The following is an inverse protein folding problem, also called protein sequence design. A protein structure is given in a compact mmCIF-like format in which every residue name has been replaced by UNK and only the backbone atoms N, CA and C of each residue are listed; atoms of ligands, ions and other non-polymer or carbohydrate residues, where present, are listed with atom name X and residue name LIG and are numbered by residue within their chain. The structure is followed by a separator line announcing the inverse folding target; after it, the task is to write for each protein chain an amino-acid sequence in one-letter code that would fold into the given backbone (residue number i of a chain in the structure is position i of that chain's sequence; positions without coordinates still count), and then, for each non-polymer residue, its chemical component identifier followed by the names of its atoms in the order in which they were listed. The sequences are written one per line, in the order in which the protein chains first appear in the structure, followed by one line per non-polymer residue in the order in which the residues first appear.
data_IF_612660136369
#
_entry.id   IF_612660136369
#
_cell.length_a   1.000
_cell.length_b   1.000
_cell.length_c   1.000
_cell.angle_alpha   90.00
_cell.angle_beta   90.00
_cell.angle_gamma   90.00
#
_symmetry.space_group_name_H-M   'P 1'
#
loop_
_entity.id
_entity.type
_entity.pdbx_description
1 polymer ?
#
# COMPACT_ATOMS: atom_id res chain seq x y z
N UNK A 1 20.54 2.89 4.65
CA UNK A 1 18.85 3.08 6.08
C UNK A 1 18.01 3.44 4.53
N UNK A 2 17.62 2.24 4.51
CA UNK A 2 16.05 2.37 3.07
C UNK A 2 14.67 2.82 3.49
N UNK A 3 13.85 3.11 3.32
CA UNK A 3 12.62 3.87 3.34
C UNK A 3 12.27 3.37 2.55
N UNK A 4 10.59 2.47 2.44
CA UNK A 4 9.76 2.14 1.76
C UNK A 4 8.72 3.22 1.60
N UNK A 5 8.20 3.95 0.04
CA UNK A 5 6.84 4.07 -0.03
C UNK A 5 5.99 3.25 -0.33
N UNK A 6 4.84 2.81 0.06
CA UNK A 6 3.93 2.05 -0.36
C UNK A 6 2.72 2.51 -0.39
N UNK A 7 2.14 2.53 -1.89
CA UNK A 7 0.83 2.63 -2.14
C UNK A 7 0.31 1.91 -3.03
N UNK A 8 -1.30 1.89 -3.19
CA UNK A 8 -1.76 0.68 -4.94
C UNK A 8 -1.64 1.97 -5.60
N UNK A 9 -1.84 1.13 -6.97
CA UNK A 9 -1.89 1.41 -8.14
C UNK A 9 -2.90 0.60 -9.40
N UNK A 10 -3.44 1.17 -10.14
CA UNK A 10 -4.08 0.50 -11.42
C UNK A 10 -2.40 0.44 -12.47
N UNK A 11 -2.62 -0.87 -12.51
CA UNK A 11 -1.30 -0.97 -13.37
C UNK A 11 -1.11 -0.38 -14.76
N UNK A 12 -1.91 0.53 -15.31
CA UNK A 12 -2.38 0.46 -16.49
C UNK A 12 -3.01 2.26 -16.22
N UNK A 13 -3.01 3.03 -15.48
CA UNK A 13 -3.52 4.30 -15.26
C UNK A 13 -1.88 5.19 -14.81
N UNK A 14 -2.15 6.24 -14.77
CA UNK A 14 -1.01 7.52 -14.72
C UNK A 14 -0.63 6.76 -13.15
N UNK A 15 0.75 7.74 -12.48
CA UNK A 15 1.12 7.50 -11.72
C UNK A 15 0.07 7.81 -10.10
N UNK A 16 -0.71 6.83 -10.07
CA UNK A 16 -1.22 7.27 -8.76
C UNK A 16 -1.04 6.39 -7.52
N UNK A 17 -1.31 6.95 -6.59
CA UNK A 17 -1.20 6.47 -5.06
C UNK A 17 -2.64 6.59 -4.18
N UNK A 18 -3.20 5.28 -4.55
CA UNK A 18 -4.08 4.93 -4.07
C UNK A 18 -4.46 4.17 -2.61
N UNK A 19 -5.35 4.24 -1.66
CA UNK A 19 -5.76 3.59 -0.92
C UNK A 19 -5.64 1.78 -1.22
N UNK A 20 -5.17 1.19 -0.02
CA UNK A 20 -4.67 0.01 -0.38
C UNK A 20 -6.00 -1.04 -0.82
N UNK A 21 -5.97 -1.98 -1.78
CA UNK A 21 -6.95 -2.73 -2.46
C UNK A 21 -8.24 -1.83 -3.32
N UNK A 22 -7.45 -0.61 -3.50
CA UNK A 22 -8.71 -0.01 -4.53
C UNK A 22 -7.29 0.00 -6.32
N UNK A 23 -6.86 -0.23 -5.74
CA UNK A 23 -5.78 -0.46 -7.30
C UNK A 23 -5.23 -2.19 -7.44
N UNK A 24 -4.61 -2.11 -8.08
CA UNK A 24 -4.18 -3.88 -8.84
C UNK A 24 -3.57 -4.80 -8.10
N UNK A 25 -3.20 -3.75 -7.12
CA UNK A 25 -1.53 -4.38 -6.58
C UNK A 25 -1.60 -5.36 -5.47
N UNK A 26 -1.15 -6.81 -5.79
CA UNK A 26 -1.36 -8.05 -4.81
C UNK A 26 -0.36 -7.18 -3.61
N UNK A 27 -0.36 -6.95 -2.57
CA UNK A 27 0.20 -6.52 -1.13
C UNK A 27 0.94 -8.01 -0.67
N UNK A 28 0.21 -8.99 -0.84
CA UNK A 28 0.87 -10.10 -0.24
C UNK A 28 2.27 -10.62 -0.75
N UNK A 29 2.27 -10.50 -2.04
CA UNK A 29 2.81 -11.04 -3.24
C UNK A 29 4.97 -10.15 -2.63
N UNK A 30 4.41 -9.01 -2.80
CA UNK A 30 5.38 -7.75 -2.60
C UNK A 30 5.94 -7.93 -0.86
N UNK A 31 5.23 -7.95 -0.08
CA UNK A 31 5.59 -8.15 1.30
C UNK A 31 6.08 -8.97 1.81
N UNK A 32 5.40 -10.56 1.10
CA UNK A 32 6.10 -11.63 1.16
C UNK A 32 8.02 -11.62 0.52
N UNK A 33 8.22 -10.55 -0.83
CA UNK A 33 9.25 -10.86 -1.05
C UNK A 33 10.15 -10.49 -0.05
N UNK A 34 9.79 -9.04 0.37
CA UNK A 34 10.31 -8.18 1.56
C UNK A 34 10.86 -8.92 2.69
N UNK A 35 10.19 -9.47 3.25
CA UNK A 35 10.38 -10.55 4.40
C UNK A 35 11.24 -11.45 4.36
N UNK A 36 11.29 -12.37 2.86
CA UNK A 36 12.41 -13.30 2.65
C UNK A 36 13.72 -12.54 2.49
N UNK A 37 13.15 -11.03 1.63
CA UNK A 37 14.95 -10.47 2.02
C UNK A 37 15.35 -9.86 3.50
N UNK A 38 14.49 -10.13 4.36
CA UNK A 38 15.07 -9.57 5.80
C UNK A 38 14.87 -8.05 5.59
N UNK A 39 14.17 -7.44 5.11
CA UNK A 39 13.61 -5.70 5.14
C UNK A 39 12.76 -5.53 6.39
N UNK A 40 13.60 -4.88 7.19
CA UNK A 40 13.18 -4.43 8.03
C UNK A 40 13.16 -2.83 8.80
N UNK A 41 13.16 -1.73 7.62
CA UNK A 41 13.02 -0.70 7.57
C UNK A 41 11.66 -0.06 7.63
N UNK A 42 11.49 1.21 7.71
CA UNK A 42 9.96 1.86 8.06
C UNK A 42 9.57 1.64 6.63
N UNK A 43 8.77 1.90 6.46
CA UNK A 43 7.34 1.85 5.22
C UNK A 43 5.98 3.05 5.35
N UNK A 44 6.23 4.05 5.23
CA UNK A 44 5.44 4.99 4.81
C UNK A 44 3.96 4.54 3.59
N UNK A 45 2.56 4.75 4.22
CA UNK A 45 1.66 4.40 3.16
C UNK A 45 1.46 5.53 2.56
N UNK A 46 1.37 5.94 1.34
CA UNK A 46 1.46 7.03 1.01
C UNK A 46 -0.02 6.65 -0.27
N UNK A 47 -0.90 7.98 -0.21
CA UNK A 47 -2.44 8.09 -0.89
C UNK A 47 -2.12 9.65 -1.40
N UNK A 48 -2.34 9.50 -2.60
CA UNK A 48 -2.39 11.17 -3.10
C UNK A 48 -3.92 11.51 -3.17
N UNK A 49 -4.25 12.94 -2.74
CA UNK A 49 -5.86 13.51 -2.95
C UNK A 49 -5.88 14.29 -4.04
N UNK A 50 -4.90 14.44 -4.90
CA UNK A 50 -4.75 15.24 -6.04
C UNK A 50 -5.82 14.53 -6.87
N UNK A 51 -6.68 15.21 -7.75
CA UNK A 51 -7.85 14.64 -8.92
C UNK A 51 -6.93 13.85 -9.52
N UNK A 52 -5.69 14.14 -10.41
CA UNK A 52 -5.10 13.89 -11.58
C UNK A 52 -4.28 12.01 -10.83
N UNK A 53 -4.04 12.15 -9.41
CA UNK A 53 -3.08 10.94 -8.80
C UNK A 53 -3.81 10.07 -7.69
N UNK A 54 -4.66 10.07 -7.71
CA UNK A 54 -5.62 9.45 -7.19
C UNK A 54 -7.47 9.76 -6.60
N UNK A 55 -7.94 11.03 -6.95
CA UNK A 55 -9.17 11.37 -6.72
C UNK A 55 -9.04 12.01 -5.52
N UNK A 56 -10.10 13.09 -5.13
CA UNK A 56 -10.19 14.09 -4.16
C UNK A 56 -11.16 13.20 -3.09
N UNK A 57 -10.54 13.18 -1.83
CA UNK A 57 -11.12 12.85 -0.67
C UNK A 57 -10.78 11.55 -0.31
N UNK A 58 -9.53 10.96 -0.83
CA UNK A 58 -9.08 9.52 -0.89
C UNK A 58 -8.03 9.62 0.47
N UNK A 59 -7.70 10.69 0.94
CA UNK A 59 -6.37 10.47 1.91
C UNK A 59 -7.24 10.57 3.02
N UNK A 60 -8.47 10.14 3.04
CA UNK A 60 -8.99 10.41 4.67
C UNK A 60 -8.66 9.31 6.00
N UNK A 61 -8.36 9.38 7.00
CA UNK A 61 -8.46 9.04 8.27
C UNK A 61 -8.83 7.35 7.70
N UNK A 62 -9.75 6.89 7.55
CA UNK A 62 -10.58 6.01 7.61
C UNK A 62 -10.29 4.76 6.39
N UNK A 63 -9.89 5.34 5.42
CA UNK A 63 -8.80 5.12 4.13
C UNK A 63 -7.74 4.28 4.42
N UNK A 64 -6.70 5.33 5.31
CA UNK A 64 -5.26 4.95 5.48
C UNK A 64 -5.46 3.91 6.70
N UNK A 65 -6.71 4.26 7.52
CA UNK A 65 -6.64 3.22 8.36
C UNK A 65 -7.04 1.48 8.05
N UNK A 66 -8.49 1.87 6.82
CA UNK A 66 -8.55 0.20 6.31
C UNK A 66 -7.15 -0.22 5.51
N UNK A 67 -6.68 0.92 5.02
CA UNK A 67 -5.19 0.41 4.09
C UNK A 67 -4.13 -0.50 5.20
N UNK A 68 -3.99 -0.06 6.24
CA UNK A 68 -3.40 -0.29 7.30
C UNK A 68 -3.66 -1.67 7.98
N UNK A 69 -4.85 -1.61 8.13
CA UNK A 69 -5.82 -3.43 8.52
C UNK A 69 -5.32 -3.96 7.29
N UNK A 70 -5.69 -3.89 6.40
CA UNK A 70 -5.23 -4.89 5.16
C UNK A 70 -4.01 -5.36 4.58
N UNK A 71 -2.86 -4.65 4.96
CA UNK A 71 -1.95 -5.23 4.61
C UNK A 71 -1.00 -5.96 5.78
N UNK A 72 -1.58 -5.32 7.39
CA UNK A 72 -1.15 -6.20 8.64
C UNK A 72 -2.06 -7.93 8.33
N UNK A 73 -3.13 -7.97 8.15
CA UNK A 73 -3.97 -9.05 7.44
C UNK A 73 -3.24 -9.89 6.51
N UNK A 74 -2.97 -9.48 5.59
CA UNK A 74 -2.05 -9.50 4.47
C UNK A 74 -0.55 -10.27 4.56
N UNK A 75 -0.26 -9.70 5.50
CA UNK A 75 1.09 -10.32 6.39
C UNK A 75 0.59 -11.89 7.67
N UNK A 76 -0.40 -11.54 8.17
CA UNK A 76 -0.59 -12.14 9.14
C UNK A 76 -1.28 -13.55 8.65
N UNK A 77 -2.30 -13.64 7.79
CA UNK A 77 -2.53 -14.47 6.79
C UNK A 77 -1.83 -15.95 6.19
N UNK A 78 -0.41 -15.11 6.09
CA UNK A 78 0.66 -16.43 5.55
C UNK A 78 1.71 -17.08 6.65
N UNK A 79 1.68 -16.14 7.93
CA UNK A 79 2.45 -16.91 8.85
C UNK A 79 1.75 -18.56 9.79
N UNK A 80 0.49 -18.93 8.87
CA UNK A 80 -0.32 -20.23 9.06
C UNK A 80 0.12 -21.12 7.53
#
# INVERSE_FOLDING_TARGET
MSMLYVSDTKLLETNEHLPSGSGTIDFSVYLCGLQEQRFTGPAILQVDDLPKFGGCGRDTDEALTSSRDRRETAIATRKQ
#
